data_IF_899056372806
#
_entry.id   IF_899056372806
#
_cell.length_a   1.000
_cell.length_b   1.000
_cell.length_c   1.000
_cell.angle_alpha   90.00
_cell.angle_beta   90.00
_cell.angle_gamma   90.00
#
_symmetry.space_group_name_H-M   'P 1'
#
loop_
_entity.id
_entity.type
_entity.pdbx_description
1 polymer ?
#
# COMPACT_ATOMS: atom_id res chain seq x y z
N UNK A 1 -10.28 35.86 -17.40
CA UNK A 1 -9.04 36.55 -16.38
C UNK A 1 -8.43 34.76 -16.39
N UNK A 2 -8.91 33.67 -16.10
CA UNK A 2 -8.86 32.25 -15.95
C UNK A 2 -8.01 31.69 -17.23
N UNK A 3 -8.50 31.90 -18.57
CA UNK A 3 -8.31 31.65 -19.91
C UNK A 3 -7.21 32.37 -19.96
N UNK A 4 -6.77 33.69 -20.02
CA UNK A 4 -5.64 34.30 -20.16
C UNK A 4 -4.14 33.83 -19.58
N UNK A 5 -4.21 34.15 -18.28
CA UNK A 5 -3.52 33.41 -17.45
C UNK A 5 -2.67 32.23 -17.29
N UNK A 6 -4.07 30.73 -17.93
CA UNK A 6 -3.30 29.42 -18.14
C UNK A 6 -2.51 29.49 -19.89
N UNK A 7 -2.66 30.74 -21.05
CA UNK A 7 -2.60 30.70 -21.99
C UNK A 7 -0.77 31.09 -21.87
N UNK A 8 -1.07 32.32 -20.66
CA UNK A 8 0.25 32.85 -20.63
C UNK A 8 1.05 32.26 -19.96
N UNK A 9 0.68 31.12 -18.90
CA UNK A 9 1.16 30.14 -18.45
C UNK A 9 2.31 29.37 -19.16
N UNK A 10 1.29 28.60 -19.96
CA UNK A 10 1.59 27.99 -21.43
C UNK A 10 2.60 28.35 -22.49
N UNK A 11 2.21 29.30 -22.24
CA UNK A 11 3.42 30.25 -23.16
C UNK A 11 4.47 30.47 -22.63
N UNK A 12 4.25 30.82 -21.45
CA UNK A 12 5.88 31.21 -20.38
C UNK A 12 6.65 29.94 -20.47
N UNK A 13 6.01 29.30 -19.83
CA UNK A 13 6.57 27.61 -20.02
C UNK A 13 7.31 26.85 -21.33
N UNK A 14 6.43 27.12 -22.62
CA UNK A 14 6.84 26.64 -23.68
C UNK A 14 8.26 27.72 -24.08
N UNK A 15 8.11 28.98 -23.95
CA UNK A 15 9.31 29.94 -24.54
C UNK A 15 10.20 29.83 -23.22
N UNK A 16 10.16 29.51 -22.16
CA UNK A 16 11.18 28.97 -21.20
C UNK A 16 11.58 27.25 -21.45
N UNK A 17 10.58 26.46 -22.06
CA UNK A 17 11.54 25.36 -22.62
C UNK A 17 12.90 25.46 -23.36
N UNK A 18 12.44 26.67 -24.24
CA UNK A 18 13.66 26.33 -25.38
C UNK A 18 14.74 27.42 -25.43
N UNK A 19 14.90 28.31 -24.21
CA UNK A 19 15.78 29.20 -23.95
C UNK A 19 16.37 28.74 -23.51
N UNK A 20 18.10 28.79 -23.18
CA UNK A 20 18.93 28.54 -22.04
C UNK A 20 19.00 29.93 -21.52
N UNK A 21 18.32 30.00 -20.74
CA UNK A 21 18.15 31.07 -19.92
C UNK A 21 18.93 31.03 -18.34
N UNK A 22 19.81 31.32 -18.59
CA UNK A 22 21.11 31.04 -17.29
C UNK A 22 20.53 31.44 -16.13
N UNK A 23 20.61 30.14 -15.32
CA UNK A 23 21.17 30.71 -13.68
C UNK A 23 20.15 31.76 -13.02
N UNK A 24 19.01 31.84 -13.57
CA UNK A 24 18.19 32.35 -12.91
C UNK A 24 16.78 31.86 -12.31
N UNK A 25 16.66 31.58 -10.86
CA UNK A 25 15.60 30.97 -10.31
C UNK A 25 14.58 32.48 -10.06
N UNK A 26 13.42 32.05 -11.03
CA UNK A 26 11.89 32.73 -10.63
C UNK A 26 11.05 32.06 -9.95
N UNK A 27 10.61 32.90 -9.06
CA UNK A 27 9.42 32.39 -7.77
C UNK A 27 7.96 33.35 -8.19
N UNK A 28 7.04 33.07 -8.93
CA UNK A 28 5.50 33.31 -8.97
C UNK A 28 5.12 32.60 -8.05
N UNK A 29 4.89 31.70 -7.10
CA UNK A 29 3.94 30.71 -7.25
C UNK A 29 2.94 31.58 -5.75
N UNK A 30 1.78 30.62 -6.49
CA UNK A 30 1.68 29.45 -6.51
C UNK A 30 1.12 29.07 -8.33
N UNK A 31 1.60 30.41 -8.93
CA UNK A 31 1.39 30.50 -10.46
C UNK A 31 2.32 29.68 -11.37
N UNK A 32 3.68 29.93 -10.70
CA UNK A 32 4.64 29.69 -11.28
C UNK A 32 6.29 29.36 -10.81
N UNK A 33 6.69 28.57 -10.44
CA UNK A 33 8.45 28.44 -10.08
C UNK A 33 9.10 27.82 -10.84
N UNK A 34 10.33 28.30 -11.39
CA UNK A 34 11.12 27.88 -12.42
C UNK A 34 12.66 28.00 -11.42
N UNK A 35 13.36 26.56 -10.98
CA UNK A 35 14.70 26.35 -10.57
C UNK A 35 15.84 25.81 -11.57
N UNK A 36 16.64 26.26 -11.31
CA UNK A 36 18.02 25.39 -12.22
C UNK A 36 18.37 24.22 -11.27
N UNK A 37 18.27 22.83 -11.88
CA UNK A 37 18.71 21.86 -11.38
C UNK A 37 20.04 21.36 -12.38
N UNK A 38 20.70 20.45 -11.83
CA UNK A 38 21.94 20.02 -11.99
C UNK A 38 21.68 19.49 -14.05
N UNK A 39 21.23 18.57 -14.18
CA UNK A 39 20.45 18.32 -15.25
C UNK A 39 19.14 18.36 -16.09
N UNK A 40 19.05 20.25 -15.61
CA UNK A 40 17.86 20.69 -16.66
C UNK A 40 17.24 21.96 -15.15
N UNK A 41 16.32 21.82 -15.53
CA UNK A 41 15.49 23.00 -14.87
C UNK A 41 13.82 22.10 -14.18
N UNK A 42 13.65 22.76 -12.80
CA UNK A 42 12.51 21.90 -12.26
C UNK A 42 11.32 23.25 -12.37
N UNK A 43 10.10 22.73 -13.19
CA UNK A 43 9.75 24.09 -12.90
C UNK A 43 7.75 23.49 -12.61
N UNK A 44 7.17 23.73 -11.87
CA UNK A 44 6.37 24.02 -11.50
C UNK A 44 5.52 25.60 -11.96
N UNK A 45 3.75 24.31 -11.93
CA UNK A 45 2.80 25.82 -12.94
C UNK A 45 1.41 25.47 -12.28
N UNK A 46 0.69 26.13 -11.51
CA UNK A 46 -0.38 26.29 -10.71
C UNK A 46 -0.13 25.62 -9.51
N UNK A 47 0.95 25.88 -8.68
CA UNK A 47 1.35 24.67 -7.34
C UNK A 47 1.78 23.72 -8.44
N UNK A 48 1.28 22.81 -7.06
CA UNK A 48 1.54 21.07 -7.63
C UNK A 48 1.25 20.30 -8.90
N UNK A 49 -0.12 21.21 -9.57
CA UNK A 49 -0.68 20.28 -10.40
C UNK A 49 -0.02 20.16 -12.06
N UNK A 50 1.32 20.68 -12.27
CA UNK A 50 1.94 20.25 -13.25
C UNK A 50 3.29 21.23 -13.24
N UNK A 51 4.19 19.62 -12.45
CA UNK A 51 5.59 19.66 -12.90
C UNK A 51 6.52 18.71 -13.49
N UNK A 52 7.76 19.52 -13.81
CA UNK A 52 8.34 18.83 -14.88
C UNK A 52 9.62 19.08 -14.42
N UNK A 53 10.19 17.58 -14.05
CA UNK A 53 11.66 17.82 -13.06
C UNK A 53 12.40 17.32 -14.24
N UNK A 54 13.64 16.95 -14.48
CA UNK A 54 14.20 15.64 -15.29
C UNK A 54 13.89 14.34 -14.73
N UNK A 55 13.90 14.22 -13.63
CA UNK A 55 13.30 12.61 -13.14
C UNK A 55 11.89 12.77 -13.28
N UNK A 56 11.17 12.69 -13.85
CA UNK A 56 9.75 12.91 -13.67
C UNK A 56 9.01 14.25 -14.08
N UNK A 57 7.72 13.83 -14.77
CA UNK A 57 7.46 14.73 -15.32
C UNK A 57 5.57 14.52 -14.76
N UNK A 58 4.90 15.45 -14.17
CA UNK A 58 3.50 15.24 -13.37
C UNK A 58 2.29 16.45 -14.16
N UNK A 59 1.19 15.53 -14.70
CA UNK A 59 0.09 16.23 -14.52
C UNK A 59 -1.31 16.05 -13.80
N UNK A 60 -1.25 16.44 -12.18
CA UNK A 60 -1.69 15.73 -11.01
C UNK A 60 -3.23 16.04 -11.37
N UNK A 61 -4.34 15.32 -10.56
CA UNK A 61 -4.16 13.90 -10.53
C UNK A 61 -3.93 13.06 -11.58
N UNK A 62 -4.05 13.05 -12.58
CA UNK A 62 -4.23 12.67 -13.90
C UNK A 62 -3.33 11.90 -14.51
N UNK A 63 -1.80 12.19 -14.48
CA UNK A 63 -1.06 11.58 -15.09
C UNK A 63 0.33 11.88 -14.86
N UNK A 64 1.00 11.13 -14.03
CA UNK A 64 2.60 10.83 -13.53
C UNK A 64 3.44 10.15 -14.55
N UNK A 65 4.72 10.71 -14.50
CA UNK A 65 5.90 9.46 -15.56
C UNK A 65 6.72 9.85 -14.65
N UNK A 66 7.46 8.44 -13.77
CA UNK A 66 9.03 8.59 -13.28
C UNK A 66 9.31 8.00 -14.12
N UNK A 67 10.50 9.08 -14.93
CA UNK A 67 11.15 8.43 -15.70
C UNK A 67 12.71 7.53 -15.17
N UNK A 68 12.97 7.79 -14.27
CA UNK A 68 13.91 7.24 -13.20
C UNK A 68 13.03 5.49 -13.37
N UNK A 69 12.19 5.04 -13.06
CA UNK A 69 11.94 3.72 -13.09
C UNK A 69 11.18 3.51 -13.73
N UNK A 70 10.94 4.26 -14.99
CA UNK A 70 9.97 4.16 -16.04
C UNK A 70 8.53 3.66 -15.56
N UNK A 71 8.03 4.01 -14.55
CA UNK A 71 6.36 4.20 -14.64
C UNK A 71 5.61 5.09 -14.96
N UNK A 72 4.57 5.11 -15.27
CA UNK A 72 3.48 5.53 -15.41
C UNK A 72 2.28 5.71 -14.98
N UNK A 73 1.57 6.48 -13.96
CA UNK A 73 0.11 6.32 -13.54
C UNK A 73 -0.52 7.61 -14.36
N UNK A 74 -1.76 6.79 -14.06
CA UNK A 74 -3.25 7.45 -14.98
C UNK A 74 -4.57 7.29 -14.39
N UNK A 75 -4.50 8.77 -13.50
CA UNK A 75 -5.91 8.39 -12.80
C UNK A 75 -5.87 7.33 -11.63
N UNK A 76 -4.48 7.63 -10.84
CA UNK A 76 -3.83 7.39 -9.74
C UNK A 76 -5.34 6.71 -8.50
N UNK A 77 -5.49 5.76 -8.18
CA UNK A 77 -4.57 4.49 -8.54
C UNK A 77 -5.22 3.33 -9.52
N UNK A 78 -5.70 4.29 -10.14
CA UNK A 78 -6.87 3.18 -11.26
C UNK A 78 -5.90 2.66 -12.80
N UNK A 79 -5.33 3.43 -13.19
CA UNK A 79 -4.11 3.20 -13.78
C UNK A 79 -2.84 3.05 -13.46
N UNK A 80 -1.63 2.13 -13.65
CA UNK A 80 -0.48 2.10 -13.81
C UNK A 80 0.46 0.99 -14.62
N UNK A 81 1.12 1.92 -15.36
CA UNK A 81 1.72 1.14 -16.76
C UNK A 81 3.42 1.13 -16.33
N UNK A 82 3.87 0.05 -16.29
CA UNK A 82 5.36 -0.30 -16.30
C UNK A 82 5.74 -1.53 -17.09
N UNK A 83 7.13 -1.45 -17.41
CA UNK A 83 7.40 -2.32 -19.01
C UNK A 83 6.86 -3.57 -18.68
N UNK A 84 7.24 -4.47 -17.46
CA UNK A 84 6.49 -5.83 -16.90
C UNK A 84 4.85 -5.78 -16.77
N UNK A 85 4.53 -4.49 -16.32
CA UNK A 85 3.36 -4.28 -15.58
C UNK A 85 2.58 -3.08 -16.27
N UNK A 86 1.27 -3.65 -16.71
CA UNK A 86 0.36 -2.45 -16.61
C UNK A 86 -1.00 -2.74 -16.58
N UNK A 87 -1.69 -1.73 -15.79
CA UNK A 87 -2.83 -2.07 -15.68
C UNK A 87 -3.71 -0.40 -15.91
N UNK A 88 -5.14 -0.79 -15.92
CA UNK A 88 -6.07 0.22 -15.81
C UNK A 88 -7.54 -0.13 -15.42
N UNK A 89 -7.93 -0.11 -14.12
CA UNK A 89 -8.96 -1.17 -13.18
C UNK A 89 -10.11 -0.61 -13.82
N UNK A 90 -11.09 -1.29 -13.93
CA UNK A 90 -10.81 -2.76 -14.05
C UNK A 90 -10.78 -3.52 -15.69
N UNK A 91 -10.40 -2.93 -16.59
CA UNK A 91 -10.82 -2.70 -18.07
C UNK A 91 -9.52 -3.49 -18.59
N UNK A 92 -8.55 -3.37 -18.34
CA UNK A 92 -7.24 -3.39 -18.57
C UNK A 92 -5.92 -3.90 -18.16
N UNK A 93 -5.79 -5.14 -18.43
CA UNK A 93 -4.09 -5.68 -17.33
C UNK A 93 -3.55 -6.11 -18.38
N UNK A 94 -2.07 -6.37 -18.59
CA UNK A 94 -0.80 -6.64 -18.61
C UNK A 94 0.21 -7.21 -17.55
N UNK A 95 0.91 -8.17 -18.09
CA UNK A 95 1.82 -9.03 -17.50
C UNK A 95 2.70 -9.16 -18.33
N UNK A 96 3.79 -8.81 -17.74
CA UNK A 96 5.13 -9.66 -19.00
C UNK A 96 5.96 -10.24 -18.31
N UNK A 97 6.36 -11.42 -17.91
CA UNK A 97 7.17 -12.15 -17.13
C UNK A 97 7.47 -13.54 -18.42
N UNK A 98 8.88 -14.01 -18.15
CA UNK A 98 9.87 -14.30 -19.22
C UNK A 98 9.19 -15.45 -19.65
N UNK A 99 8.35 -16.54 -18.42
CA UNK A 99 7.20 -18.01 -18.86
C UNK A 99 5.96 -17.36 -19.14
N UNK A 100 5.84 -16.28 -18.75
CA UNK A 100 4.30 -16.17 -18.52
C UNK A 100 4.13 -14.72 -19.17
N UNK A 101 3.10 -14.76 -20.51
CA UNK A 101 2.70 -13.30 -20.88
C UNK A 101 0.59 -13.20 -20.57
N UNK A 102 0.60 -12.14 -20.13
CA UNK A 102 -0.82 -12.08 -20.35
C UNK A 102 -1.51 -10.85 -20.11
N UNK A 103 -2.52 -10.46 -20.89
CA UNK A 103 -2.88 -9.09 -20.97
C UNK A 103 -4.79 -10.11 -21.20
N UNK A 104 -5.57 -8.72 -20.54
CA UNK A 104 -6.83 -8.65 -20.48
C UNK A 104 -7.42 -7.48 -21.03
N UNK A 105 -8.28 -7.23 -21.95
CA UNK A 105 -8.55 -6.07 -22.31
C UNK A 105 -9.91 -6.79 -22.22
N UNK A 106 -11.02 -6.25 -20.75
CA UNK A 106 -12.12 -7.08 -19.96
C UNK A 106 -13.23 -6.58 -21.30
N UNK A 107 -13.98 -7.73 -21.72
CA UNK A 107 -13.72 -8.99 -21.60
C UNK A 107 -13.03 -10.17 -22.16
N UNK A 108 -12.04 -9.44 -23.53
CA UNK A 108 -11.56 -10.05 -23.79
C UNK A 108 -9.94 -10.17 -23.39
N UNK A 109 -9.44 -11.61 -22.85
CA UNK A 109 -8.06 -11.70 -22.52
C UNK A 109 -6.88 -12.94 -23.29
N UNK A 110 -5.37 -12.79 -23.71
CA UNK A 110 -5.14 -13.28 -23.97
C UNK A 110 -3.34 -13.83 -23.48
N UNK A 111 -2.75 -14.81 -23.83
CA UNK A 111 -1.43 -14.77 -23.09
C UNK A 111 -0.70 -16.30 -23.62
N UNK A 112 0.38 -16.00 -23.09
CA UNK A 112 1.25 -17.51 -23.27
C UNK A 112 1.76 -17.81 -21.84
N UNK A 113 1.73 -19.00 -21.78
CA UNK A 113 2.59 -19.56 -20.89
C UNK A 113 3.46 -21.18 -21.19
N UNK A 114 5.12 -20.27 -21.00
CA UNK A 114 5.87 -21.39 -21.38
C UNK A 114 5.77 -21.59 -23.37
N UNK A 115 5.36 -20.49 -23.65
CA UNK A 115 5.12 -20.61 -25.43
C UNK A 115 4.12 -20.97 -25.87
N UNK A 116 3.49 -21.77 -24.66
CA UNK A 116 1.87 -22.03 -25.00
C UNK A 116 0.86 -21.06 -25.34
N UNK A 117 -0.12 -20.39 -26.24
CA UNK A 117 -0.58 -19.66 -26.30
C UNK A 117 -2.27 -19.93 -26.10
N UNK A 118 -2.63 -19.10 -25.04
CA UNK A 118 -4.18 -18.72 -24.65
C UNK A 118 -4.68 -17.86 -24.81
N UNK A 119 -6.56 -18.15 -24.49
CA UNK A 119 -7.30 -16.79 -24.42
C UNK A 119 -8.46 -17.45 -24.52
N UNK A 120 -9.51 -16.31 -24.42
CA UNK A 120 -11.09 -16.06 -24.27
C UNK A 120 -11.59 -14.97 -24.33
N UNK A 121 -13.16 -14.87 -24.26
CA UNK A 121 -14.09 -14.13 -24.70
C UNK A 121 -14.83 -14.40 -23.26
N UNK A 122 -14.30 -13.53 -21.96
CA UNK A 122 -15.45 -13.97 -20.84
C UNK A 122 -16.58 -13.34 -20.89
N UNK A 123 -17.85 -14.27 -20.65
CA UNK A 123 -18.05 -15.52 -19.69
C UNK A 123 -18.15 -16.21 -20.88
N UNK A 124 -18.02 -16.65 -22.47
CA UNK A 124 -18.76 -17.34 -23.56
C UNK A 124 -17.41 -18.23 -23.62
N UNK A 125 -16.39 -18.37 -23.82
CA UNK A 125 -15.72 -19.56 -23.68
C UNK A 125 -14.29 -18.74 -23.57
N UNK A 126 -12.85 -19.83 -22.58
CA UNK A 126 -11.93 -19.60 -22.88
C UNK A 126 -11.01 -20.59 -22.19
N UNK A 127 -9.85 -20.48 -22.32
CA UNK A 127 -8.61 -21.22 -21.57
C UNK A 127 -7.56 -20.76 -21.43
N UNK A 128 -7.08 -21.14 -19.97
CA UNK A 128 -5.84 -20.49 -19.19
C UNK A 128 -5.00 -21.57 -18.91
N UNK A 129 -3.76 -21.32 -19.06
CA UNK A 129 -2.97 -21.83 -18.54
C UNK A 129 -2.05 -21.55 -16.90
N UNK A 130 -1.48 -22.20 -16.31
CA UNK A 130 -0.60 -21.39 -14.80
C UNK A 130 -1.75 -20.22 -14.77
N UNK A 131 -2.70 -20.88 -14.32
CA UNK A 131 -3.52 -19.49 -13.74
C UNK A 131 -4.06 -19.98 -12.43
N UNK A 132 -4.72 -18.86 -11.40
CA UNK A 132 -5.81 -19.18 -10.31
C UNK A 132 -5.18 -20.56 -9.60
N UNK A 133 -4.13 -20.58 -9.60
CA UNK A 133 -3.75 -21.65 -8.68
C UNK A 133 -3.90 -23.40 -9.60
N UNK A 134 -4.02 -23.39 -10.80
CA UNK A 134 -4.78 -24.42 -11.90
C UNK A 134 -3.44 -23.97 -13.01
N UNK A 135 -3.12 -25.74 -13.18
CA UNK A 135 -2.26 -25.55 -14.86
C UNK A 135 -3.06 -25.52 -15.64
N UNK A 136 -4.41 -25.85 -15.84
CA UNK A 136 -4.80 -25.34 -17.05
C UNK A 136 -6.32 -24.98 -16.71
N UNK A 137 -7.16 -24.22 -17.10
CA UNK A 137 -8.76 -24.07 -16.79
C UNK A 137 -9.37 -23.40 -18.03
N UNK A 138 -10.46 -24.20 -18.32
CA UNK A 138 -11.15 -23.66 -19.46
C UNK A 138 -12.70 -23.53 -19.01
N UNK A 139 -13.10 -22.77 -19.29
CA UNK A 139 -14.76 -22.65 -19.37
C UNK A 139 -15.55 -22.46 -20.64
N UNK A 140 -16.71 -22.41 -20.73
CA UNK A 140 -17.79 -22.50 -21.71
C UNK A 140 -19.21 -21.95 -21.37
N UNK A 141 -19.43 -20.79 -21.32
CA UNK A 141 -20.59 -19.94 -20.72
C UNK A 141 -20.47 -20.27 -19.42
N UNK A 142 -19.59 -19.14 -18.76
CA UNK A 142 -19.48 -19.55 -17.16
C UNK A 142 -20.74 -18.80 -16.66
N UNK A 143 -21.20 -19.03 -15.84
CA UNK A 143 -20.88 -20.78 -14.64
C UNK A 143 -21.29 -22.17 -15.46
N UNK A 144 -21.82 -22.05 -16.58
CA UNK A 144 -22.84 -23.33 -16.99
C UNK A 144 -21.34 -24.68 -16.87
N UNK A 145 -20.29 -24.07 -17.92
CA UNK A 145 -19.31 -25.51 -17.73
C UNK A 145 -18.19 -24.71 -17.30
N UNK A 146 -17.06 -25.73 -16.58
CA UNK A 146 -15.94 -24.99 -16.53
C UNK A 146 -15.18 -26.93 -16.62
N UNK A 147 -13.79 -26.90 -16.39
CA UNK A 147 -13.13 -27.70 -16.60
C UNK A 147 -11.62 -27.40 -16.14
N UNK A 148 -11.33 -27.76 -14.67
CA UNK A 148 -9.08 -26.84 -14.62
C UNK A 148 -8.58 -28.54 -14.28
N UNK A 149 -7.47 -28.21 -13.94
CA UNK A 149 -6.63 -29.26 -14.17
C UNK A 149 -5.26 -28.56 -13.38
N UNK A 150 -5.02 -29.61 -12.29
CA UNK A 150 -4.10 -29.49 -11.41
C UNK A 150 -3.36 -30.70 -11.26
N UNK A 151 -1.82 -31.25 -11.70
CA UNK A 151 -1.34 -32.37 -11.84
C UNK A 151 -1.94 -33.18 -12.52
N UNK A 152 -2.23 -34.11 -11.87
CA UNK A 152 -3.20 -35.12 -13.24
C UNK A 152 -4.46 -35.28 -12.74
N UNK A 153 -4.85 -34.26 -11.96
CA UNK A 153 -6.12 -34.01 -11.53
C UNK A 153 -7.52 -33.54 -12.28
N UNK A 154 -8.27 -33.71 -13.37
CA UNK A 154 -9.06 -32.76 -14.06
C UNK A 154 -10.55 -33.06 -13.40
N UNK A 155 -10.88 -31.77 -12.82
CA UNK A 155 -12.48 -31.36 -12.09
C UNK A 155 -12.83 -30.74 -13.11
N UNK A 156 -14.21 -31.28 -13.47
CA UNK A 156 -15.52 -31.02 -14.11
C UNK A 156 -16.51 -30.01 -13.22
N UNK A 157 -16.99 -29.12 -13.72
CA UNK A 157 -17.83 -28.41 -13.17
C UNK A 157 -19.31 -27.68 -14.14
N UNK A 158 -20.28 -27.94 -13.65
CA UNK A 158 -21.88 -27.94 -14.12
C UNK A 158 -22.04 -27.13 -13.55
N UNK A 159 -22.94 -25.44 -13.91
CA UNK A 159 -23.87 -24.89 -13.53
C UNK A 159 -23.19 -24.71 -11.89
N UNK A 160 -21.36 -23.60 -12.09
CA UNK A 160 -20.66 -23.87 -10.69
C UNK A 160 -21.72 -22.98 -9.77
N UNK A 161 -21.72 -23.29 -8.85
CA UNK A 161 -20.58 -23.96 -7.87
C UNK A 161 -21.88 -25.88 -7.65
N UNK A 162 -23.01 -25.85 -8.39
CA UNK A 162 -24.20 -26.67 -8.64
C UNK A 162 -22.88 -27.99 -8.33
N UNK A 163 -23.07 -28.86 -9.16
CA UNK A 163 -21.94 -29.74 -9.57
C UNK A 163 -20.56 -29.48 -9.56
N UNK A 164 -19.83 -30.53 -9.17
CA UNK A 164 -17.92 -30.68 -9.55
C UNK A 164 -18.11 -31.88 -8.99
N UNK A 165 -17.17 -32.25 -9.90
CA UNK A 165 -16.53 -33.87 -10.46
C UNK A 165 -15.48 -33.81 -10.60
N UNK A 166 -14.23 -34.93 -10.08
CA UNK A 166 -13.03 -34.93 -10.24
C UNK A 166 -13.33 -36.76 -9.90
N UNK A 167 -12.68 -37.41 -11.00
CA UNK A 167 -12.22 -39.20 -10.96
C UNK A 167 -11.75 -39.20 -9.71
N UNK A 168 -12.26 -40.05 -8.88
CA UNK A 168 -11.64 -41.00 -7.75
C UNK A 168 -11.17 -39.89 -6.68
N UNK A 169 -11.59 -38.43 -6.65
CA UNK A 169 -11.03 -37.27 -5.59
C UNK A 169 -12.41 -36.86 -5.16
N UNK A 170 -13.18 -35.80 -6.10
CA UNK A 170 -14.38 -35.08 -5.72
C UNK A 170 -15.58 -35.35 -6.49
N UNK A 171 -16.82 -35.37 -5.42
CA UNK A 171 -18.06 -35.56 -5.99
C UNK A 171 -18.93 -34.34 -5.54
N UNK A 172 -19.36 -32.90 -5.93
CA UNK A 172 -20.16 -32.59 -4.92
C UNK A 172 -21.48 -32.27 -5.70
N UNK A 173 -22.27 -31.84 -4.89
CA UNK A 173 -23.94 -32.02 -5.58
C UNK A 173 -24.18 -30.52 -4.79
N UNK A 174 -23.96 -29.50 -4.44
CA UNK A 174 -24.34 -28.35 -3.88
C UNK A 174 -25.81 -27.94 -3.79
N UNK A 175 -26.65 -27.57 -2.58
CA UNK A 175 -25.97 -28.06 -1.08
C UNK A 175 -25.61 -29.51 -0.64
N UNK A 176 -26.66 -30.13 -1.44
CA UNK A 176 -26.76 -31.10 -0.77
C UNK A 176 -25.83 -32.52 -0.09
N UNK A 177 -24.54 -32.07 -1.19
CA UNK A 177 -23.99 -33.29 -1.19
C UNK A 177 -22.72 -33.09 -1.72
N UNK A 178 -21.65 -33.14 -0.51
CA UNK A 178 -19.97 -33.28 -1.09
C UNK A 178 -19.33 -34.10 -0.45
N UNK A 179 -18.56 -35.00 -1.11
CA UNK A 179 -17.41 -35.71 -0.95
C UNK A 179 -16.00 -35.37 -1.53
N UNK A 180 -15.18 -35.31 -1.12
CA UNK A 180 -13.65 -34.82 -1.65
C UNK A 180 -12.57 -35.99 -0.89
N UNK A 181 -12.18 -36.44 -1.58
CA UNK A 181 -10.64 -37.09 -0.97
C UNK A 181 -9.12 -36.53 -1.28
N UNK A 182 -8.92 -36.14 -0.30
CA UNK A 182 -7.29 -35.54 -0.02
C UNK A 182 -6.27 -36.49 0.35
N UNK A 183 -4.97 -35.99 0.45
CA UNK A 183 -4.25 -36.40 0.71
C UNK A 183 -3.87 -37.38 2.45
N UNK A 184 -4.82 -36.44 3.13
CA UNK A 184 -4.84 -36.50 4.10
C UNK A 184 -6.37 -37.27 4.70
N UNK A 185 -7.42 -37.24 4.41
CA UNK A 185 -8.25 -38.06 4.57
C UNK A 185 -9.53 -37.85 3.60
N UNK A 186 -10.14 -38.61 3.74
CA UNK A 186 -11.98 -38.34 3.34
C UNK A 186 -13.04 -36.92 3.21
N UNK A 187 -13.36 -35.94 2.89
CA UNK A 187 -13.95 -34.99 3.46
C UNK A 187 -15.70 -35.43 2.94
N UNK A 188 -16.32 -35.14 3.48
CA UNK A 188 -17.42 -35.28 3.28
C UNK A 188 -18.70 -34.63 3.99
N UNK A 189 -19.94 -33.96 3.15
CA UNK A 189 -20.99 -32.64 3.60
C UNK A 189 -22.07 -33.14 3.12
N UNK A 190 -22.78 -33.46 4.28
CA UNK A 190 -24.38 -33.03 4.05
C UNK A 190 -25.36 -32.28 3.99
N UNK A 191 -26.22 -31.39 3.39
CA UNK A 191 -27.12 -30.58 3.77
C UNK A 191 -25.86 -29.45 4.17
N UNK A 192 -24.96 -29.01 3.17
CA UNK A 192 -24.21 -27.69 3.74
C UNK A 192 -24.86 -26.30 4.01
N UNK A 193 -24.79 -25.99 5.03
CA UNK A 193 -23.81 -25.96 5.55
C UNK A 193 -23.71 -26.77 7.18
N UNK A 194 -24.77 -27.50 7.20
CA UNK A 194 -25.00 -28.23 8.40
C UNK A 194 -24.27 -29.44 8.99
N UNK A 195 -23.99 -30.42 7.85
CA UNK A 195 -23.32 -31.43 8.34
C UNK A 195 -21.77 -31.98 7.64
N UNK A 196 -20.98 -31.65 8.56
CA UNK A 196 -19.26 -32.27 8.02
C UNK A 196 -18.45 -32.99 8.63
N UNK A 197 -17.97 -34.13 8.10
CA UNK A 197 -17.46 -35.09 8.51
C UNK A 197 -15.91 -34.97 7.71
N UNK A 198 -14.76 -35.69 8.41
CA UNK A 198 -13.70 -36.03 8.13
C UNK A 198 -13.10 -37.08 8.33
N UNK A 199 -12.74 -38.06 7.83
CA UNK A 199 -12.15 -39.69 8.46
C UNK A 199 -10.57 -39.11 7.67
N UNK A 200 -9.23 -39.30 8.65
CA UNK A 200 -8.22 -39.59 8.04
C UNK A 200 -6.73 -39.12 9.00
N UNK A 201 -5.79 -38.84 8.32
CA UNK A 201 -4.87 -38.22 9.76
C UNK A 201 -5.77 -37.48 10.59
N UNK A 202 -6.97 -36.41 10.26
CA UNK A 202 -7.80 -35.55 11.36
C UNK A 202 -9.44 -36.46 10.85
N UNK A 203 -10.21 -36.55 12.21
CA UNK A 203 -11.01 -36.93 12.42
C UNK A 203 -12.03 -35.41 12.81
N UNK A 204 -12.81 -35.09 11.60
CA UNK A 204 -13.94 -34.04 12.16
C UNK A 204 -15.25 -34.76 12.23
N UNK A 205 -15.84 -34.20 12.82
CA UNK A 205 -17.66 -34.72 12.84
C UNK A 205 -18.17 -33.45 13.42
N UNK A 206 -18.60 -32.04 12.45
CA UNK A 206 -19.66 -31.16 13.10
C UNK A 206 -20.95 -31.62 12.78
N UNK A 207 -22.09 -30.92 13.61
CA UNK A 207 -23.59 -30.41 12.91
C UNK A 207 -23.54 -29.22 13.40
N UNK A 208 -23.44 -27.90 12.22
CA UNK A 208 -23.43 -26.08 12.86
C UNK A 208 -25.18 -26.28 13.07
N UNK A 209 -24.99 -25.07 13.80
CA UNK A 209 -24.48 -24.39 14.76
C UNK A 209 -23.96 -25.31 16.23
N UNK A 210 -24.74 -26.37 16.30
CA UNK A 210 -24.66 -27.06 17.88
C UNK A 210 -23.60 -28.49 18.23
N UNK A 211 -22.51 -28.52 17.29
CA UNK A 211 -21.01 -28.75 17.45
C UNK A 211 -20.46 -29.16 16.31
N UNK A 212 -19.14 -28.86 16.82
CA UNK A 212 -17.58 -29.01 15.76
C UNK A 212 -16.80 -29.86 16.21
N UNK A 213 -16.15 -31.02 16.28
CA UNK A 213 -15.44 -31.85 16.87
C UNK A 213 -14.25 -32.33 16.01
N UNK A 214 -13.13 -31.94 16.14
CA UNK A 214 -11.98 -31.79 15.26
C UNK A 214 -10.65 -32.64 16.33
N UNK A 215 -10.18 -33.61 15.34
CA UNK A 215 -9.64 -34.74 16.67
C UNK A 215 -8.10 -35.02 15.23
N UNK A 216 -6.78 -34.50 15.72
CA UNK A 216 -6.17 -35.20 15.28
C UNK A 216 -4.86 -35.87 16.19
N UNK A 217 -3.53 -35.81 15.59
CA UNK A 217 -2.43 -36.46 16.32
C UNK A 217 -2.10 -35.64 17.64
N UNK A 218 -2.20 -34.40 17.36
CA UNK A 218 -1.46 -33.54 18.33
C UNK A 218 -2.70 -32.42 18.57
N UNK A 219 -3.38 -32.28 17.53
CA UNK A 219 -4.14 -31.22 17.87
C UNK A 219 -5.74 -31.67 18.48
N UNK A 220 -6.53 -30.89 19.22
CA UNK A 220 -7.79 -31.35 19.75
C UNK A 220 -9.03 -30.00 19.92
N UNK A 221 -9.76 -30.07 18.57
CA UNK A 221 -10.66 -28.58 18.88
C UNK A 221 -12.26 -29.19 18.78
N UNK A 222 -12.80 -28.42 20.08
CA UNK A 222 -14.39 -28.87 20.11
C UNK A 222 -14.95 -27.17 19.92
N UNK A 223 -15.89 -27.32 19.36
CA UNK A 223 -16.98 -25.72 19.23
C UNK A 223 -18.15 -26.66 19.85
N UNK A 224 -18.73 -25.84 20.77
CA UNK A 224 -20.65 -26.07 21.06
C UNK A 224 -21.60 -24.83 20.94
N UNK A 225 -22.20 -24.77 20.37
CA UNK A 225 -23.29 -24.11 19.99
C UNK A 225 -22.18 -23.07 19.61
N UNK A 226 -21.19 -22.85 18.25
CA UNK A 226 -21.10 -22.36 17.64
C UNK A 226 -21.64 -20.95 17.18
N UNK A 227 -21.54 -19.25 18.02
CA UNK A 227 -20.22 -19.06 18.40
C UNK A 227 -20.08 -18.42 20.14
N UNK A 228 -20.91 -19.41 20.89
CA UNK A 228 -20.61 -19.30 22.03
C UNK A 228 -20.37 -20.24 22.91
N UNK A 229 -19.17 -20.95 22.73
CA UNK A 229 -18.19 -22.01 23.52
C UNK A 229 -17.65 -22.54 22.51
N UNK A 230 -15.68 -22.20 21.99
CA UNK A 230 -14.93 -23.13 22.04
C UNK A 230 -13.81 -23.43 22.62
N UNK A 231 -13.19 -24.77 22.11
CA UNK A 231 -12.00 -25.23 23.06
C UNK A 231 -10.72 -25.78 22.30
N UNK A 232 -9.63 -25.17 22.25
CA UNK A 232 -8.81 -25.83 21.19
C UNK A 232 -7.74 -26.38 22.65
N UNK A 233 -7.01 -27.61 21.91
CA UNK A 233 -5.79 -27.70 22.76
C UNK A 233 -4.75 -28.46 21.20
N UNK A 234 -3.44 -28.25 21.55
CA UNK A 234 -2.44 -28.32 20.72
C UNK A 234 -1.38 -28.98 21.32
N UNK A 235 -0.62 -30.04 21.52
CA UNK A 235 0.06 -31.07 22.29
C UNK A 235 1.78 -30.44 21.54
N UNK A 236 1.74 -30.06 20.26
CA UNK A 236 3.17 -30.17 19.74
C UNK A 236 3.35 -28.52 20.44
N UNK A 237 2.71 -27.96 20.30
CA UNK A 237 3.10 -26.53 21.18
C UNK A 237 2.26 -26.31 22.35
N UNK A 238 2.26 -27.28 23.27
CA UNK A 238 1.85 -27.45 24.71
C UNK A 238 0.51 -26.22 24.88
N UNK A 239 -0.28 -25.79 23.65
CA UNK A 239 -1.03 -24.43 23.52
C UNK A 239 -2.64 -24.96 23.58
N UNK A 240 -3.19 -24.40 24.31
CA UNK A 240 -4.42 -24.06 24.82
C UNK A 240 -5.38 -22.69 24.98
N UNK A 241 -6.47 -22.70 23.80
CA UNK A 241 -7.15 -21.81 23.96
C UNK A 241 -8.67 -22.08 24.11
N UNK A 242 -9.70 -20.93 24.96
CA UNK A 242 -10.52 -21.45 24.95
C UNK A 242 -11.38 -20.02 24.54
N UNK A 243 -12.26 -19.86 23.68
CA UNK A 243 -13.27 -19.02 23.69
C UNK A 243 -14.93 -19.02 23.75
N UNK A 244 -15.21 -17.95 24.20
CA UNK A 244 -16.59 -17.73 25.00
C UNK A 244 -17.29 -16.78 24.08
N UNK A 245 -18.06 -16.68 23.74
CA UNK A 245 -19.13 -15.45 22.81
C UNK A 245 -18.56 -15.10 21.73
N UNK A 246 -17.95 -16.24 20.88
CA UNK A 246 -16.79 -15.09 20.15
C UNK A 246 -17.40 -13.77 18.91
N UNK A 247 -16.39 -13.18 18.83
CA UNK A 247 -15.20 -12.78 19.58
C UNK A 247 -14.83 -12.40 21.10
N UNK A 248 -16.45 -12.01 21.76
CA UNK A 248 -15.89 -11.28 22.47
C UNK A 248 -14.99 -11.77 23.98
N UNK A 249 -14.96 -13.29 24.41
CA UNK A 249 -13.91 -13.44 25.11
C UNK A 249 -13.12 -14.67 24.59
N UNK A 250 -11.87 -14.28 24.95
CA UNK A 250 -11.12 -15.36 24.46
C UNK A 250 -9.67 -15.52 26.19
N UNK A 251 -8.96 -17.09 26.04
CA UNK A 251 -7.82 -17.42 26.81
C UNK A 251 -7.18 -17.90 26.07
N UNK A 252 -5.99 -17.61 25.79
CA UNK A 252 -5.04 -18.84 25.28
C UNK A 252 -3.61 -18.83 26.20
N UNK A 253 -3.60 -19.91 25.79
CA UNK A 253 -2.12 -19.96 26.84
C UNK A 253 -0.44 -21.28 26.34
N UNK A 254 0.36 -21.30 26.31
CA UNK A 254 1.34 -22.06 26.05
C UNK A 254 2.07 -21.69 24.64
N UNK A 255 2.03 -21.58 23.46
CA UNK A 255 2.82 -21.66 22.04
C UNK A 255 3.11 -19.49 21.96
N UNK A 256 1.53 -19.64 22.76
CA UNK A 256 1.49 -17.99 22.80
C UNK A 256 0.42 -17.55 24.26
N UNK A 257 0.70 -16.68 24.56
CA UNK A 257 -0.11 -15.90 25.48
C UNK A 257 -1.76 -14.74 25.23
N UNK A 258 -2.61 -15.31 25.73
CA UNK A 258 -3.53 -14.14 25.01
C UNK A 258 -5.18 -14.01 26.05
N UNK A 259 -5.11 -12.82 26.14
CA UNK A 259 -6.38 -12.58 26.77
C UNK A 259 -7.01 -11.34 26.35
N UNK A 260 -8.44 -11.69 25.95
CA UNK A 260 -8.84 -10.96 25.08
C UNK A 260 -10.61 -10.74 25.85
N UNK A 261 -11.14 -9.56 25.76
CA UNK A 261 -12.33 -8.92 26.58
C UNK A 261 -12.42 -8.14 25.14
N UNK A 262 -13.39 -8.14 24.23
CA UNK A 262 -13.29 -6.89 23.23
C UNK A 262 -14.58 -6.57 23.70
N UNK A 263 -14.88 -5.29 23.32
CA UNK A 263 -14.08 -4.20 22.97
C UNK A 263 -12.53 -3.81 23.96
N UNK A 264 -13.64 -3.95 25.07
CA UNK A 264 -12.84 -3.07 26.32
C UNK A 264 -10.92 -3.79 26.35
N UNK A 265 -10.86 -4.98 26.11
CA UNK A 265 -9.22 -5.08 26.80
C UNK A 265 -8.69 -6.60 26.03
N UNK A 266 -7.59 -6.16 25.10
CA UNK A 266 -6.79 -7.29 24.11
C UNK A 266 -5.09 -7.31 24.96
N UNK A 267 -4.79 -8.71 25.33
CA UNK A 267 -3.56 -8.75 25.61
C UNK A 267 -3.36 -9.75 24.53
N UNK A 268 -1.89 -9.61 24.10
CA UNK A 268 -1.37 -10.93 23.39
C UNK A 268 0.19 -11.24 23.73
N UNK A 269 1.02 -11.80 23.96
CA UNK A 269 2.47 -12.26 24.09
C UNK A 269 2.82 -13.24 23.55
N UNK A 270 4.08 -13.16 22.97
CA UNK A 270 4.75 -14.47 21.97
C UNK A 270 5.96 -14.41 22.22
N UNK A 271 6.93 -14.31 23.91
CA UNK A 271 8.04 -14.47 24.35
C UNK A 271 8.36 -12.92 24.38
N UNK A 272 9.40 -12.59 23.81
CA UNK A 272 10.03 -11.54 23.44
C UNK A 272 9.85 -11.43 21.56
N UNK A 273 9.12 -12.34 21.14
CA UNK A 273 9.69 -11.92 19.66
C UNK A 273 7.96 -10.88 19.29
N UNK A 274 7.03 -11.00 20.25
CA UNK A 274 5.57 -10.09 19.54
C UNK A 274 4.40 -10.19 21.25
N UNK A 275 4.05 -8.56 20.98
CA UNK A 275 3.55 -8.29 22.40
C UNK A 275 2.22 -7.06 21.61
N UNK A 276 1.73 -7.42 22.23
CA UNK A 276 -0.08 -6.25 21.93
C UNK A 276 -0.53 -6.48 23.05
N UNK A 277 -1.03 -5.04 23.30
CA UNK A 277 -2.00 -4.30 23.85
C UNK A 277 -3.34 -3.50 23.20
N UNK A 278 -4.01 -4.07 23.58
CA UNK A 278 -5.26 -3.00 23.38
C UNK A 278 -6.01 -2.66 24.52
N UNK A 279 -6.70 -1.31 24.81
CA UNK A 279 -7.72 -1.04 25.89
C UNK A 279 -8.45 -0.44 24.60
N UNK A 280 -10.10 -0.54 25.27
CA UNK A 280 -11.14 0.07 24.42
C UNK A 280 -10.42 0.05 22.82
N UNK A 281 -10.64 -1.07 22.30
CA UNK A 281 -10.65 -1.05 20.96
C UNK A 281 -11.62 -0.13 20.93
N UNK A 282 -11.70 0.58 19.67
CA UNK A 282 -10.28 1.38 18.51
C UNK A 282 -9.34 2.30 19.43
N UNK A 283 -9.65 2.54 20.38
CA UNK A 283 -9.27 3.79 21.28
C UNK A 283 -7.68 3.72 21.57
N UNK A 284 -7.34 2.65 22.19
CA UNK A 284 -5.45 2.55 22.27
C UNK A 284 -5.59 1.29 22.15
N UNK A 285 -3.82 1.26 21.28
CA UNK A 285 -3.87 -0.32 20.48
C UNK A 285 -1.92 -0.07 20.57
N UNK A 286 -1.21 -0.74 21.28
CA UNK A 286 0.24 -0.55 21.45
C UNK A 286 0.47 -2.11 20.90
N UNK A 287 1.79 -2.15 19.77
CA UNK A 287 2.49 -3.49 19.37
C UNK A 287 3.59 -3.31 19.18
N UNK A 288 4.63 -4.80 20.08
CA UNK A 288 5.81 -4.70 19.72
C UNK A 288 5.85 -5.73 19.04
N UNK A 289 7.34 -5.86 18.07
CA UNK A 289 7.62 -7.04 17.46
C UNK A 289 9.45 -6.80 17.22
N UNK A 290 9.64 -8.16 17.57
CA UNK A 290 11.39 -8.12 17.65
C UNK A 290 11.49 -9.48 16.41
N UNK A 291 12.21 -8.90 15.62
CA UNK A 291 12.71 -10.14 14.63
C UNK A 291 14.27 -10.57 15.05
N UNK A 292 14.21 -11.49 15.64
CA UNK A 292 15.93 -11.85 15.98
C UNK A 292 16.73 -11.85 14.43
N UNK A 293 16.53 -13.02 14.07
CA UNK A 293 17.32 -13.05 12.60
C UNK A 293 17.76 -12.05 11.81
N UNK A 294 17.01 -10.73 12.31
CA UNK A 294 17.59 -9.63 11.15
C UNK A 294 17.71 -8.38 12.10
N UNK A 295 18.03 -8.67 13.45
CA UNK A 295 17.75 -7.39 14.38
C UNK A 295 17.26 -6.55 14.20
N UNK A 296 15.61 -6.68 13.89
CA UNK A 296 14.46 -5.56 13.51
C UNK A 296 13.69 -5.16 15.17
N UNK A 297 13.62 -4.33 15.58
CA UNK A 297 12.90 -4.20 16.87
C UNK A 297 11.88 -2.94 15.87
N UNK A 298 10.59 -3.46 15.95
CA UNK A 298 9.42 -2.37 15.91
C UNK A 298 8.73 -2.57 17.13
N UNK A 299 7.82 -1.01 16.87
CA UNK A 299 6.83 -0.54 18.24
C UNK A 299 6.22 -0.06 17.15
N UNK A 300 4.62 0.46 17.44
CA UNK A 300 3.38 0.81 17.15
C UNK A 300 2.32 0.67 18.01
N UNK A 301 2.07 2.29 17.99
CA UNK A 301 1.40 2.50 19.10
C UNK A 301 0.42 3.51 17.99
N UNK A 302 -1.39 3.01 18.29
CA UNK A 302 -2.23 3.84 17.72
C UNK A 302 -3.17 4.34 18.88
N UNK A 303 -3.74 5.41 19.29
CA UNK A 303 -4.68 6.47 19.22
C UNK A 303 -5.96 6.48 18.35
N UNK A 304 -6.51 6.17 18.98
CA UNK A 304 -8.20 6.07 18.26
C UNK A 304 -7.77 5.54 16.64
N UNK A 305 -8.63 6.43 15.63
CA UNK A 305 -8.47 6.14 14.03
C UNK A 305 -7.47 7.06 13.59
N UNK A 306 -7.27 8.12 14.45
CA UNK A 306 -7.00 9.36 13.98
C UNK A 306 -4.86 9.30 14.54
N UNK A 307 -4.30 8.50 15.10
CA UNK A 307 -3.11 8.98 15.57
C UNK A 307 -2.91 7.62 15.62
N UNK A 308 -1.54 7.56 14.80
CA UNK A 308 -0.15 6.17 14.87
C UNK A 308 1.05 6.70 15.00
N UNK A 309 1.88 6.41 16.15
CA UNK A 309 3.27 6.46 15.64
C UNK A 309 3.64 5.37 16.04
N UNK A 310 4.69 4.64 14.57
CA UNK A 310 5.35 3.78 14.68
C UNK A 310 7.04 4.04 14.56
N UNK A 311 7.78 3.35 15.48
CA UNK A 311 9.14 3.23 15.63
C UNK A 311 9.59 2.05 15.20
N UNK A 312 10.91 1.69 14.37
CA UNK A 312 11.22 0.62 13.52
C UNK A 312 13.15 0.92 14.41
N UNK A 313 13.52 0.18 14.68
CA UNK A 313 14.86 0.39 14.65
C UNK A 313 15.86 -0.90 14.49
N UNK A 314 16.73 -0.82 12.89
CA UNK A 314 17.67 -1.80 12.52
C UNK A 314 18.81 -2.57 13.45
N UNK A 315 19.45 -3.07 12.42
CA UNK A 315 20.57 -4.12 12.86
C UNK A 315 21.75 -3.18 13.14
N UNK A 316 21.73 -2.07 12.97
CA UNK A 316 23.39 -0.98 13.10
C UNK A 316 22.31 0.13 14.17
N UNK A 317 21.89 -0.16 14.44
CA UNK A 317 20.07 1.33 15.33
C UNK A 317 20.24 2.05 14.49
N UNK A 318 19.97 2.14 13.20
CA UNK A 318 19.42 3.09 12.66
C UNK A 318 17.78 2.69 13.24
N UNK A 319 17.97 4.38 13.36
CA UNK A 319 15.88 4.54 13.54
C UNK A 319 15.26 5.49 12.54
N UNK A 320 13.99 5.01 12.13
CA UNK A 320 13.20 5.11 11.04
C UNK A 320 11.77 4.97 12.10
N UNK A 321 11.08 6.04 12.11
CA UNK A 321 9.53 5.99 12.60
C UNK A 321 8.52 7.42 11.42
N UNK A 322 7.58 7.17 11.94
CA UNK A 322 6.63 7.59 11.71
C UNK A 322 5.35 8.00 12.53
N UNK A 323 4.92 9.35 12.31
CA UNK A 323 3.88 10.21 12.53
C UNK A 323 2.32 10.02 12.05
N UNK A 324 1.62 9.80 12.44
CA UNK A 324 0.27 9.94 11.66
C UNK A 324 -0.61 11.04 12.52
N UNK A 325 -1.53 11.38 12.51
CA UNK A 325 -2.26 12.34 13.04
C UNK A 325 -3.15 13.18 12.73
N UNK A 326 -4.55 12.10 11.77
CA UNK A 326 -5.18 12.26 11.02
C UNK A 326 -6.32 13.43 11.45
N UNK A 327 -7.11 14.64 10.93
CA UNK A 327 -6.43 14.83 9.54
C UNK A 327 -5.89 15.79 9.17
N UNK A 328 -4.61 16.23 10.53
CA UNK A 328 -3.88 17.45 10.45
C UNK A 328 -2.31 16.89 10.12
N UNK A 329 -2.00 15.88 10.64
CA UNK A 329 -0.53 16.27 10.23
C UNK A 329 0.61 14.44 9.58
N UNK A 330 1.06 14.65 9.40
CA UNK A 330 1.83 13.26 8.74
C UNK A 330 3.45 13.58 8.77
N UNK A 331 4.69 12.69 9.38
CA UNK A 331 5.53 12.90 9.45
C UNK A 331 6.69 11.48 9.24
N UNK A 332 7.24 11.47 8.05
CA UNK A 332 7.95 10.37 8.14
C UNK A 332 9.86 10.96 8.81
N UNK A 333 10.61 9.90 9.28
CA UNK A 333 11.76 9.86 9.79
C UNK A 333 12.75 9.49 9.68
N UNK A 334 14.21 8.84 9.30
CA UNK A 334 15.01 8.44 9.94
C UNK A 334 16.10 9.07 10.93
N UNK A 335 17.08 8.50 10.80
CA UNK A 335 18.29 9.15 11.49
C UNK A 335 18.70 10.72 11.40
N UNK A 336 18.67 10.54 10.00
CA UNK A 336 19.27 12.25 9.62
C UNK A 336 18.34 12.96 8.38
N UNK A 337 17.24 12.20 8.04
CA UNK A 337 16.30 12.55 6.92
C UNK A 337 14.86 12.83 7.85
N UNK A 338 14.19 13.94 7.61
CA UNK A 338 12.80 14.04 7.98
C UNK A 338 12.23 14.22 6.63
N UNK A 339 10.65 14.10 6.74
CA UNK A 339 9.56 14.95 6.22
C UNK A 339 8.22 14.75 6.60
N UNK A 340 8.07 15.89 6.81
CA UNK A 340 6.44 16.22 7.11
C UNK A 340 5.05 16.97 6.41
N UNK A 341 4.16 16.69 6.27
CA UNK A 341 2.91 17.01 5.64
C UNK A 341 1.79 17.60 6.35
N UNK A 342 1.15 18.59 5.81
CA UNK A 342 -0.11 19.18 6.30
C UNK A 342 -1.08 19.93 5.60
N UNK A 343 -2.00 19.60 5.50
CA UNK A 343 -2.72 18.63 6.04
C UNK A 343 -2.83 17.26 5.32
N UNK A 344 -2.66 16.30 6.38
CA UNK A 344 -3.08 15.03 6.30
C UNK A 344 -4.42 14.69 5.61
N UNK A 345 -4.97 15.08 4.70
CA UNK A 345 -6.32 15.27 4.51
C UNK A 345 -6.77 13.48 4.12
N UNK A 346 -5.96 12.77 3.99
CA UNK A 346 -6.13 11.46 3.42
C UNK A 346 -5.16 10.01 4.46
N UNK A 347 -5.65 8.88 5.14
CA UNK A 347 -4.46 8.48 5.46
C UNK A 347 -4.04 7.42 5.06
N UNK A 348 -3.36 7.83 3.61
CA UNK A 348 -2.93 7.16 2.59
C UNK A 348 -1.17 7.75 2.03
N UNK A 349 -0.57 8.71 3.17
CA UNK A 349 0.51 8.98 2.66
C UNK A 349 1.45 7.72 2.61
N UNK A 350 1.06 6.54 3.34
CA UNK A 350 2.45 5.65 3.29
C UNK A 350 2.38 4.76 1.89
N UNK A 351 1.85 5.40 0.51
CA UNK A 351 1.20 4.29 -0.44
C UNK A 351 2.73 5.46 -1.44
N UNK A 352 3.67 4.70 -2.31
CA UNK A 352 4.57 5.73 -2.86
C UNK A 352 3.61 6.44 -4.06
N UNK A 353 2.36 5.70 -4.67
CA UNK A 353 1.82 6.44 -5.74
C UNK A 353 0.75 7.51 -5.41
N UNK A 354 0.57 7.50 -4.22
CA UNK A 354 -0.42 8.42 -3.35
C UNK A 354 0.42 9.59 -3.39
N UNK A 355 2.16 9.51 -2.51
CA UNK A 355 2.16 10.63 -2.91
C UNK A 355 3.27 10.85 -3.99
N UNK A 356 3.43 10.52 -4.83
CA UNK A 356 3.68 11.20 -6.09
C UNK A 356 2.40 12.04 -6.61
N UNK A 357 1.03 11.35 -6.50
CA UNK A 357 0.04 11.97 -7.26
C UNK A 357 -1.00 12.74 -6.75
N UNK A 358 -1.35 12.49 -5.30
CA UNK A 358 -2.18 13.06 -4.65
C UNK A 358 -1.87 14.32 -3.31
N UNK A 359 -0.84 13.47 -2.39
CA UNK A 359 -0.13 14.71 -1.40
C UNK A 359 0.48 15.92 -2.06
N UNK A 360 0.93 15.80 -2.94
CA UNK A 360 0.97 17.34 -3.45
C UNK A 360 0.16 18.38 -3.41
N UNK A 361 -0.52 18.02 -4.06
CA UNK A 361 -2.30 19.15 -4.43
C UNK A 361 -2.68 19.14 -2.65
N UNK A 362 -2.93 17.94 -2.25
CA UNK A 362 -3.09 18.17 -0.89
C UNK A 362 -3.08 18.46 0.62
N UNK A 363 -1.24 18.80 0.28
CA UNK A 363 -0.57 19.06 0.98
C UNK A 363 -0.11 21.05 1.09
N UNK A 364 -0.96 21.66 2.18
CA UNK A 364 -0.53 22.85 2.31
C UNK A 364 0.51 23.09 2.24
N UNK A 365 1.25 22.77 3.54
CA UNK A 365 2.79 23.15 4.20
C UNK A 365 3.19 21.31 4.29
N UNK A 366 4.28 21.22 4.01
CA UNK A 366 5.08 20.51 4.00
C UNK A 366 6.91 20.56 4.05
N UNK A 367 7.48 20.24 4.80
CA UNK A 367 9.13 20.46 5.40
C UNK A 367 9.81 19.33 4.88
N UNK A 368 10.84 19.22 4.81
CA UNK A 368 12.38 18.22 4.04
C UNK A 368 13.21 18.47 5.29
N UNK A 369 13.99 17.59 5.58
CA UNK A 369 15.34 17.99 6.33
C UNK A 369 16.40 16.64 5.89
N UNK A 370 17.45 16.65 5.40
CA UNK A 370 18.38 15.83 4.92
C UNK A 370 20.05 16.55 5.69
N UNK A 371 20.09 15.85 6.51
CA UNK A 371 21.09 16.31 7.29
C UNK A 371 21.15 17.40 7.94
N UNK A 372 22.25 18.36 7.26
CA UNK A 372 22.11 19.84 7.87
C UNK A 372 21.30 21.00 7.00
N UNK A 373 20.71 20.09 5.65
CA UNK A 373 19.94 20.86 4.81
C UNK A 373 18.59 21.12 5.08
N UNK A 374 17.74 21.61 5.80
CA UNK A 374 16.01 21.78 5.73
C UNK A 374 15.30 22.38 4.87
N UNK A 375 14.38 22.18 4.49
CA UNK A 375 13.29 23.03 3.70
C UNK A 375 12.30 22.88 4.18
N UNK A 376 11.11 24.17 3.77
CA UNK A 376 10.06 24.80 4.26
C UNK A 376 9.11 25.03 3.14
N UNK A 377 8.45 24.87 2.59
CA UNK A 377 7.18 24.93 2.04
C UNK A 377 6.03 25.52 2.49
N UNK A 378 5.03 26.30 2.29
CA UNK A 378 3.70 26.71 2.55
C UNK A 378 3.10 27.39 1.59
N UNK A 379 1.54 26.80 0.93
CA UNK A 379 1.00 27.32 -0.26
C UNK A 379 1.58 27.12 -1.20
N UNK A 380 2.46 25.91 -1.16
CA UNK A 380 3.20 25.79 -2.70
C UNK A 380 4.42 26.45 -2.92
N UNK A 381 5.46 26.58 -2.19
CA UNK A 381 6.07 27.22 -2.53
C UNK A 381 5.93 28.91 -2.44
N UNK A 382 4.56 29.80 -2.12
CA UNK A 382 4.29 30.57 -1.98
C UNK A 382 4.69 31.81 -0.45
N UNK A 383 5.32 30.56 0.38
CA UNK A 383 6.54 30.86 1.06
C UNK A 383 7.31 29.68 1.30
N UNK A 384 8.57 30.11 0.94
CA UNK A 384 9.74 29.05 1.11
C UNK A 384 10.72 29.30 1.84
N UNK A 385 11.35 28.46 2.73
CA UNK A 385 12.61 28.64 3.42
C UNK A 385 13.64 27.51 3.50
N UNK A 386 14.70 28.11 2.88
CA UNK A 386 16.00 26.83 2.85
C UNK A 386 17.20 27.39 3.87
N UNK A 387 17.63 25.79 4.43
CA UNK A 387 18.56 26.25 4.80
C UNK A 387 19.68 24.95 4.71
N UNK A 388 21.06 25.52 4.31
CA UNK A 388 22.47 24.72 4.15
C UNK A 388 23.35 25.43 5.21
N UNK A 389 24.16 24.15 4.97
CA UNK A 389 25.38 24.85 5.44
C UNK A 389 26.25 26.30 4.67
N UNK A 390 25.97 26.25 3.54
CA UNK A 390 26.44 27.67 3.10
C UNK A 390 25.35 28.73 3.46
N UNK A 391 24.11 28.81 3.66
CA UNK A 391 23.61 29.80 4.46
C UNK A 391 22.01 29.38 4.25
N UNK A 392 21.36 30.82 4.49
CA UNK A 392 19.77 30.41 4.65
C UNK A 392 19.43 31.62 3.52
N UNK A 393 17.94 30.52 3.03
CA UNK A 393 17.59 31.75 2.00
C UNK A 393 15.69 31.55 2.66
N UNK A 394 15.08 32.50 2.22
CA UNK A 394 13.97 32.87 2.18
C UNK A 394 12.98 33.31 0.85
N UNK A 395 11.85 33.04 0.43
CA UNK A 395 11.52 33.84 -0.63
C UNK A 395 9.67 34.06 -0.21
N UNK A 396 8.85 34.55 -0.35
CA UNK A 396 7.52 35.00 -0.32
C UNK A 396 6.95 35.81 -1.78
N UNK A 397 7.02 34.53 -2.51
CA UNK A 397 6.80 34.22 -4.07
C UNK A 397 7.50 35.67 -4.55
N UNK A 398 6.91 36.42 -5.51
CA UNK A 398 7.13 37.54 -6.20
C UNK A 398 7.75 38.52 -5.52
N UNK A 399 6.96 38.99 -4.32
CA UNK A 399 6.81 39.98 -3.71
C UNK A 399 9.04 40.62 -2.96
N UNK A 400 9.09 39.60 -2.01
CA UNK A 400 10.63 39.35 -1.39
C UNK A 400 11.20 38.45 -1.12
N UNK A 401 12.45 38.61 -1.56
CA UNK A 401 13.48 37.18 -0.99
C UNK A 401 14.31 37.45 -0.50
N UNK A 402 14.83 37.04 0.78
CA UNK A 402 16.50 37.05 1.06
C UNK A 402 17.04 35.78 1.20
N UNK A 403 18.39 35.74 1.11
CA UNK A 403 19.32 35.03 0.65
C UNK A 403 20.56 35.76 1.61
N UNK A 404 21.09 34.75 2.85
CA UNK A 404 22.61 35.26 3.60
C UNK A 404 23.30 34.30 2.64
N UNK A 405 24.75 33.86 2.42
CA UNK A 405 25.85 33.15 2.34
C UNK A 405 26.65 34.21 2.28
N UNK A 406 27.84 33.24 3.26
CA UNK A 406 29.40 33.38 3.16
C UNK A 406 29.36 35.01 3.54
N UNK A 407 28.60 35.42 4.70
CA UNK A 407 28.79 36.89 5.10
C UNK A 407 27.85 38.01 4.68
N UNK A 408 27.37 38.08 2.90
CA UNK A 408 26.99 38.50 2.41
C UNK A 408 25.14 38.05 2.65
N UNK A 409 24.31 39.47 3.20
CA UNK A 409 23.26 39.63 2.81
C UNK A 409 22.28 40.00 1.86
N UNK A 410 21.42 39.45 1.13
CA UNK A 410 20.57 40.03 -0.11
C UNK A 410 19.50 39.83 0.10
N UNK A 411 18.51 41.13 -0.27
CA UNK A 411 17.19 41.38 0.33
C UNK A 411 16.78 41.53 -1.41
N UNK A 412 16.07 40.71 -1.85
CA UNK A 412 15.46 41.33 -3.00
C UNK A 412 13.92 41.66 -3.11
N UNK A 413 13.47 42.45 -3.73
CA UNK A 413 11.66 42.54 -3.27
C UNK A 413 11.07 42.89 -4.84
N UNK A 414 10.14 42.71 -5.28
CA UNK A 414 9.21 42.21 -6.75
C UNK A 414 10.21 41.96 -8.14
N UNK A 415 10.31 40.66 -7.77
CA UNK A 415 10.97 39.85 -9.01
C UNK A 415 12.56 40.20 -8.75
N UNK A 416 12.85 40.34 -7.52
CA UNK A 416 14.32 40.82 -7.64
C UNK A 416 14.72 42.20 -8.08
N UNK A 417 14.07 42.75 -8.78
CA UNK A 417 13.99 43.84 -9.42
C UNK A 417 15.15 45.00 -8.67
N UNK A 418 14.44 45.21 -7.48
CA UNK A 418 15.24 46.17 -6.61
C UNK A 418 15.87 45.08 -5.44
N UNK A 419 17.41 45.07 -5.31
CA UNK A 419 18.22 44.05 -4.72
C UNK A 419 19.18 44.90 -3.65
N UNK A 420 18.82 44.86 -2.62
CA UNK A 420 19.86 45.77 -1.80
C UNK A 420 20.73 44.29 -0.87
N UNK A 421 22.36 44.63 -1.46
CA UNK A 421 23.39 43.79 -0.81
C UNK A 421 23.85 44.67 0.34
N UNK A 422 24.00 43.90 1.10
CA UNK A 422 24.87 44.08 2.81
C UNK A 422 25.90 43.19 2.82
N UNK A 423 27.17 43.13 2.41
CA UNK A 423 28.23 42.88 3.00
C UNK A 423 28.35 42.93 4.81
N UNK A 424 28.77 41.86 5.67
CA UNK A 424 29.49 42.32 6.79
C UNK A 424 31.27 42.61 6.58
N UNK A 425 31.09 43.87 6.70
CA UNK A 425 32.31 44.63 6.91
C UNK A 425 33.33 43.28 8.18
N UNK A 426 34.34 42.56 7.57
CA UNK A 426 35.19 42.18 8.15
C UNK A 426 35.65 43.71 8.52
N UNK A 427 35.85 43.82 10.48
CA UNK A 427 36.63 44.30 10.64
C UNK A 427 37.97 43.22 11.31
N UNK A 428 39.27 44.34 10.46
CA UNK A 428 40.65 43.92 9.91
C UNK A 428 41.53 44.36 11.85
#
# INVERSE_FOLDING_TARGET
MLRSALITGLLLAWLFSGTQLGAFALNVAPVFTSDPHPDGYHVTVLGPFIEIHPDFTAFRPLFSRDNLHQETDILYPLGRFSDQRSRFSPLYSRTLDADHTHTTLFPFFSGSYRERPYGGIFPVYGVMFNRFGFDEARFLLWPLYANTRKNDDTTYRLLWPIFSYCHGKTLVVFPLYGWEKTSGGVYQTILWPLIHRERGIRTIDAFLPFFWYDRGPSHTSLSLLWPFFTYNRDSDSDHTSTDILWPLIRWASGGYEETRIFPLYWSKSRGAQHTMLSILWPFFTHKESHYEDMGIREERTAILLLGTKSSRIGPGEESSGRLLLFPLFYRDYSDDDSRWFFPCVLPLFTDDGFMRNWAPILTLAHGTRCGDASTFSLLWRTFAWEQSTEGTSWSLSFLASYKHSQGVERYGFFFNLLRFTREKATDH
#
